data_IF_968707416448
#
_entry.id   IF_968707416448
#
_cell.length_a   1.000
_cell.length_b   1.000
_cell.length_c   1.000
_cell.angle_alpha   90.00
_cell.angle_beta   90.00
_cell.angle_gamma   90.00
#
_symmetry.space_group_name_H-M   'P 1'
#
loop_
_entity.id
_entity.type
_entity.pdbx_description
1 polymer ?
#
# COMPACT_ATOMS: atom_id res chain seq x y z
N UNK A 1 25.06 -12.14 -14.29
CA UNK A 1 25.65 -12.27 -12.90
C UNK A 1 25.96 -11.07 -12.89
N UNK A 2 26.94 -10.29 -13.35
CA UNK A 2 27.57 -8.84 -12.65
C UNK A 2 26.76 -7.25 -12.73
N UNK A 3 25.29 -7.73 -13.34
CA UNK A 3 24.31 -6.61 -13.09
C UNK A 3 23.85 -6.41 -12.06
N UNK A 4 23.57 -8.08 -11.48
CA UNK A 4 22.72 -8.00 -10.58
C UNK A 4 23.44 -7.75 -9.35
N UNK A 5 24.64 -7.85 -8.96
CA UNK A 5 26.15 -7.80 -8.22
C UNK A 5 26.05 -6.07 -7.86
N UNK A 6 25.88 -5.40 -8.95
CA UNK A 6 26.46 -4.30 -9.49
C UNK A 6 25.31 -3.11 -8.57
N UNK A 7 24.23 -3.48 -9.27
CA UNK A 7 22.79 -3.31 -8.92
C UNK A 7 22.44 -3.07 -7.24
N UNK A 8 22.45 -4.44 -6.36
CA UNK A 8 22.97 -4.36 -5.02
C UNK A 8 23.94 -4.02 -3.91
N UNK A 9 25.20 -4.07 -4.76
CA UNK A 9 26.43 -2.76 -4.48
C UNK A 9 25.89 -1.13 -4.28
N UNK A 10 25.39 -0.60 -5.30
CA UNK A 10 24.58 0.74 -5.64
C UNK A 10 23.64 0.79 -4.27
N UNK A 11 22.68 -0.20 -3.88
CA UNK A 11 21.29 0.25 -3.05
C UNK A 11 22.36 0.31 -1.40
N UNK A 12 23.52 -0.86 -1.36
CA UNK A 12 23.98 -0.42 -0.44
C UNK A 12 24.94 0.57 0.01
N UNK A 13 25.15 1.75 -1.24
CA UNK A 13 25.65 2.89 -0.76
C UNK A 13 24.97 3.93 -0.57
N UNK A 14 23.79 4.08 -0.43
CA UNK A 14 22.25 4.57 -0.15
C UNK A 14 21.81 4.10 0.81
N UNK A 15 22.16 3.42 1.93
CA UNK A 15 21.57 2.60 3.09
C UNK A 15 20.74 3.61 3.83
N UNK A 16 21.55 4.91 4.23
CA UNK A 16 20.60 5.67 4.89
C UNK A 16 19.25 6.47 4.15
N UNK A 17 19.17 6.14 2.93
CA UNK A 17 17.66 6.70 2.30
C UNK A 17 16.31 5.96 3.00
N UNK A 18 16.16 4.88 3.25
CA UNK A 18 15.28 4.09 4.13
C UNK A 18 15.03 4.54 5.52
N UNK A 19 16.50 5.26 5.83
CA UNK A 19 16.32 5.63 7.16
C UNK A 19 15.45 6.91 7.43
N UNK A 20 15.89 7.44 6.54
CA UNK A 20 15.47 9.08 6.71
C UNK A 20 14.53 9.11 6.13
N UNK A 21 13.55 8.19 4.88
CA UNK A 21 11.93 8.15 4.85
C UNK A 21 11.41 7.63 5.96
N UNK A 22 12.07 6.91 6.87
CA UNK A 22 11.27 5.78 7.78
C UNK A 22 10.81 6.55 9.01
N UNK A 23 11.91 8.00 9.59
CA UNK A 23 12.35 8.99 10.80
C UNK A 23 10.88 10.34 10.28
N UNK A 24 11.25 10.77 8.79
CA UNK A 24 9.50 11.32 7.77
C UNK A 24 8.57 10.67 8.31
N UNK A 25 8.10 9.31 7.63
CA UNK A 25 7.26 8.64 8.12
C UNK A 25 6.50 8.48 9.05
N UNK A 26 7.69 8.08 10.52
CA UNK A 26 6.69 8.21 11.91
C UNK A 26 7.15 9.72 12.17
N UNK A 27 7.25 10.73 11.59
CA UNK A 27 6.94 12.29 12.42
C UNK A 27 5.75 12.38 11.65
N UNK A 28 5.50 11.74 10.48
CA UNK A 28 4.49 12.49 9.35
C UNK A 28 3.10 11.54 10.43
N UNK A 29 3.06 10.38 10.64
CA UNK A 29 2.21 9.28 11.49
C UNK A 29 2.17 9.96 13.13
N UNK A 30 2.88 10.35 13.67
CA UNK A 30 2.69 11.08 14.80
C UNK A 30 2.02 12.11 14.51
N UNK A 31 2.21 13.21 13.71
CA UNK A 31 1.55 14.58 13.29
C UNK A 31 0.47 14.08 13.06
N UNK A 32 -0.31 13.19 12.09
CA UNK A 32 -1.60 13.03 11.66
C UNK A 32 -2.39 12.93 12.96
N UNK A 33 -2.14 12.24 14.45
CA UNK A 33 -2.67 12.33 15.62
C UNK A 33 -2.90 13.61 16.18
N UNK A 34 -2.28 14.68 16.11
CA UNK A 34 -2.52 16.16 16.84
C UNK A 34 -3.45 17.20 15.55
N UNK A 35 -3.57 16.75 14.49
CA UNK A 35 -4.65 17.00 13.27
C UNK A 35 -5.81 16.62 12.86
N UNK A 36 -6.33 15.46 13.30
CA UNK A 36 -7.25 14.61 12.91
C UNK A 36 -8.03 14.82 11.81
N UNK A 37 -8.64 16.42 12.05
CA UNK A 37 -10.07 16.99 11.25
C UNK A 37 -9.03 17.15 10.10
N UNK A 38 -8.40 18.28 10.21
CA UNK A 38 -7.29 18.15 8.75
C UNK A 38 -7.03 17.28 7.68
N UNK A 39 -6.25 15.91 8.33
CA UNK A 39 -6.29 14.76 7.62
C UNK A 39 -7.45 14.38 7.02
N UNK A 40 -8.26 14.09 7.92
CA UNK A 40 -9.53 13.33 7.21
C UNK A 40 -10.28 14.57 6.25
N UNK A 41 -10.33 15.77 6.28
CA UNK A 41 -10.54 16.73 5.42
C UNK A 41 -9.84 16.32 4.01
N UNK A 42 -8.32 16.28 4.14
CA UNK A 42 -7.54 15.76 3.17
C UNK A 42 -7.56 14.21 2.57
N UNK A 43 -8.10 13.57 3.39
CA UNK A 43 -8.91 12.07 2.61
C UNK A 43 -9.92 12.62 1.81
N UNK A 44 -11.01 13.55 2.08
CA UNK A 44 -12.01 13.76 1.65
C UNK A 44 -11.65 14.13 0.40
N UNK A 45 -10.86 15.28 -0.25
CA UNK A 45 -10.55 15.90 -0.89
C UNK A 45 -9.94 14.72 -2.06
N UNK A 46 -9.09 13.58 -1.63
CA UNK A 46 -8.49 12.97 -2.59
C UNK A 46 -9.48 11.92 -2.87
N UNK A 47 -10.68 11.55 -2.17
CA UNK A 47 -11.73 10.61 -2.40
C UNK A 47 -12.30 11.13 -3.05
N UNK A 48 -12.81 12.45 -3.48
CA UNK A 48 -13.54 13.47 -4.66
C UNK A 48 -12.86 13.14 -5.57
N UNK A 49 -11.23 13.66 -5.80
CA UNK A 49 -11.33 13.65 -7.08
C UNK A 49 -10.91 12.07 -7.65
N UNK A 50 -10.92 11.32 -7.09
CA UNK A 50 -10.94 9.69 -7.32
C UNK A 50 -12.08 9.52 -7.69
N UNK A 51 -13.42 9.93 -7.12
CA UNK A 51 -14.65 9.82 -7.66
C UNK A 51 -14.90 10.01 -8.49
N UNK A 52 -14.44 10.98 -8.93
CA UNK A 52 -14.64 12.08 -10.40
C UNK A 52 -14.38 11.40 -11.46
N UNK A 53 -12.94 11.32 -11.36
CA UNK A 53 -11.42 10.76 -12.29
C UNK A 53 -12.91 8.81 -12.72
N UNK A 54 -12.80 8.70 -11.45
CA UNK A 54 -13.75 7.00 -11.71
C UNK A 54 -14.95 7.31 -12.55
N UNK A 55 -15.17 8.21 -12.13
CA UNK A 55 -17.28 8.08 -12.61
C UNK A 55 -16.98 8.53 -13.81
N UNK A 56 -16.03 9.11 -14.45
CA UNK A 56 -15.72 9.44 -15.73
C UNK A 56 -15.38 8.58 -16.87
N UNK A 57 -14.25 7.71 -16.01
CA UNK A 57 -13.61 6.96 -16.80
C UNK A 57 -14.74 5.75 -17.54
N UNK A 58 -15.66 5.72 -15.87
CA UNK A 58 -16.56 4.53 -15.87
C UNK A 58 -17.90 4.35 -16.90
N UNK A 59 -18.48 5.99 -17.05
CA UNK A 59 -18.99 6.54 -17.80
C UNK A 59 -18.63 6.07 -19.49
N UNK A 60 -17.14 6.85 -19.69
CA UNK A 60 -16.54 6.50 -21.01
C UNK A 60 -16.40 5.03 -21.26
N UNK A 61 -15.68 4.34 -20.30
CA UNK A 61 -15.63 2.94 -20.64
C UNK A 61 -17.12 2.22 -21.02
N UNK A 62 -18.28 2.81 -20.46
CA UNK A 62 -19.52 2.09 -20.87
C UNK A 62 -20.01 2.51 -22.09
N UNK A 63 -19.63 4.00 -22.41
CA UNK A 63 -20.45 4.59 -23.64
C UNK A 63 -19.47 3.64 -24.92
N UNK A 64 -18.25 3.68 -24.73
CA UNK A 64 -17.45 3.10 -25.96
C UNK A 64 -17.61 1.69 -26.07
N UNK A 65 -17.72 0.77 -25.18
CA UNK A 65 -18.23 -0.61 -25.32
C UNK A 65 -19.62 -1.11 -25.13
N UNK A 66 -20.37 -0.10 -25.19
CA UNK A 66 -21.76 -0.47 -25.21
C UNK A 66 -22.37 -1.58 -26.20
N UNK A 67 -21.71 -2.04 -27.26
CA UNK A 67 -22.25 -2.66 -28.21
C UNK A 67 -21.54 -4.32 -28.15
N UNK A 68 -20.12 -4.47 -27.19
CA UNK A 68 -19.55 -5.05 -26.73
C UNK A 68 -19.85 -5.79 -25.63
N UNK A 69 -20.53 -4.93 -24.73
CA UNK A 69 -20.30 -5.06 -23.34
C UNK A 69 -21.96 -5.64 -23.12
N UNK A 70 -22.00 -6.87 -23.06
CA UNK A 70 -23.45 -7.22 -22.02
C UNK A 70 -23.30 -6.45 -20.56
N UNK A 71 -24.59 -5.94 -20.27
CA UNK A 71 -24.46 -5.36 -19.51
C UNK A 71 -24.05 -4.04 -19.07
N UNK A 72 -23.81 -3.31 -19.76
CA UNK A 72 -22.75 -2.02 -20.19
C UNK A 72 -23.83 -1.18 -19.44
N UNK A 73 -25.20 -1.14 -19.35
CA UNK A 73 -26.04 -0.22 -18.62
C UNK A 73 -25.63 -0.47 -17.23
N UNK A 74 -25.26 -0.79 -16.50
CA UNK A 74 -25.03 -1.13 -14.99
C UNK A 74 -23.27 -0.88 -14.89
N UNK A 75 -22.77 -0.29 -15.96
CA UNK A 75 -21.38 -0.01 -15.36
C UNK A 75 -21.85 1.71 -16.07
N UNK A 76 -22.61 2.12 -16.92
CA UNK A 76 -23.30 3.30 -17.02
C UNK A 76 -23.83 4.00 -15.71
N UNK A 77 -24.67 3.42 -15.08
CA UNK A 77 -25.11 3.78 -14.08
C UNK A 77 -24.44 3.80 -13.03
N UNK A 78 -23.52 2.83 -12.57
CA UNK A 78 -22.49 2.84 -11.57
C UNK A 78 -21.41 4.31 -11.77
N UNK A 79 -21.05 4.91 -13.41
CA UNK A 79 -19.79 6.05 -13.45
C UNK A 79 -21.01 7.08 -12.98
N UNK A 80 -22.07 7.06 -13.61
CA UNK A 80 -22.98 8.42 -12.99
C UNK A 80 -22.88 8.77 -11.23
N UNK A 81 -23.43 7.13 -10.19
CA UNK A 81 -23.39 7.57 -9.01
C UNK A 81 -22.20 8.06 -8.65
N UNK A 82 -21.81 7.20 -9.20
CA UNK A 82 -19.66 7.36 -8.63
C UNK A 82 -19.47 8.96 -8.93
N UNK A 83 -19.54 9.28 -9.79
CA UNK A 83 -19.52 10.68 -10.41
C UNK A 83 -20.32 11.54 -9.64
N UNK A 84 -21.46 11.48 -9.47
CA UNK A 84 -22.51 12.36 -8.36
C UNK A 84 -21.82 12.00 -7.32
N UNK A 85 -21.28 11.02 -6.33
CA UNK A 85 -20.97 10.95 -5.15
C UNK A 85 -19.33 12.21 -5.11
N UNK A 86 -18.39 12.03 -6.16
CA UNK A 86 -17.86 13.12 -6.23
C UNK A 86 -18.26 14.44 -6.19
N UNK A 87 -19.04 14.53 -6.66
CA UNK A 87 -19.14 15.78 -6.78
C UNK A 87 -19.91 16.73 -5.91
N UNK A 88 -20.67 16.06 -4.98
CA UNK A 88 -21.08 15.73 -3.71
C UNK A 88 -20.11 16.27 -2.74
N UNK A 89 -18.72 15.30 -2.55
CA UNK A 89 -18.06 15.45 -1.77
C UNK A 89 -17.16 16.90 -2.18
N UNK A 90 -16.98 17.04 -2.98
CA UNK A 90 -16.43 18.45 -3.34
C UNK A 90 -16.86 19.65 -3.60
N UNK A 91 -18.25 20.04 -3.42
CA UNK A 91 -18.80 20.87 -3.15
C UNK A 91 -19.11 21.15 -1.80
N UNK A 92 -19.41 20.12 -1.23
CA UNK A 92 -19.85 20.40 0.41
C UNK A 92 -18.82 19.66 1.48
N UNK A 93 -17.34 20.12 1.17
CA UNK A 93 -16.38 19.00 2.15
C UNK A 93 -16.50 18.87 3.33
N UNK A 94 -16.99 19.75 3.98
CA UNK A 94 -17.74 20.05 5.82
C UNK A 94 -18.59 18.54 5.74
N UNK A 95 -19.44 18.73 5.22
CA UNK A 95 -20.71 17.30 5.26
C UNK A 95 -19.99 16.41 4.63
N UNK A 96 -19.48 15.85 3.93
CA UNK A 96 -18.40 14.88 3.14
C UNK A 96 -17.49 14.44 4.08
N UNK A 97 -16.35 15.18 4.99
CA UNK A 97 -16.21 14.81 6.10
C UNK A 97 -17.48 13.80 6.89
N UNK A 98 -18.24 14.47 7.69
CA UNK A 98 -18.79 13.35 8.56
C UNK A 98 -19.32 12.00 7.88
N UNK A 99 -19.83 12.45 6.13
CA UNK A 99 -20.38 11.20 5.38
C UNK A 99 -19.88 10.35 4.52
N UNK A 100 -18.21 10.54 4.83
CA UNK A 100 -17.43 10.01 3.77
C UNK A 100 -17.71 8.56 4.25
N UNK A 101 -17.88 7.88 4.84
CA UNK A 101 -17.65 6.27 5.03
C UNK A 101 -19.14 5.73 4.22
N UNK A 102 -20.16 6.85 4.48
CA UNK A 102 -21.26 6.72 3.85
C UNK A 102 -21.58 6.29 2.60
N UNK A 103 -20.34 7.29 1.67
CA UNK A 103 -20.86 7.37 0.67
C UNK A 103 -19.55 6.22 0.03
N UNK A 104 -18.49 5.75 0.79
CA UNK A 104 -17.37 4.82 0.38
C UNK A 104 -18.35 3.50 0.64
N UNK A 105 -19.44 3.24 1.70
CA UNK A 105 -19.93 2.21 2.04
C UNK A 105 -20.71 1.70 0.97
N UNK A 106 -21.68 3.02 0.30
CA UNK A 106 -22.40 2.96 -0.66
C UNK A 106 -21.67 2.68 -1.85
N UNK A 107 -20.74 3.31 -2.43
CA UNK A 107 -20.41 2.96 -3.58
C UNK A 107 -19.61 1.58 -3.52
N UNK A 108 -18.80 0.85 -2.53
CA UNK A 108 -18.94 -0.48 -2.46
C UNK A 108 -19.52 -1.46 -2.94
N UNK A 109 -21.28 -0.88 -1.97
CA UNK A 109 -22.22 -1.61 -2.26
C UNK A 109 -22.44 -2.07 -4.12
N UNK A 110 -22.83 -0.83 -4.64
CA UNK A 110 -23.04 -0.89 -6.00
C UNK A 110 -22.09 -1.32 -6.57
N UNK A 111 -20.17 -1.22 -6.55
CA UNK A 111 -19.62 -2.20 -6.90
C UNK A 111 -19.56 -3.38 -7.00
N UNK A 112 -19.99 -3.79 -5.69
CA UNK A 112 -20.44 -5.25 -5.13
C UNK A 112 -21.34 -6.01 -6.15
N UNK A 113 -22.68 -5.33 -6.23
CA UNK A 113 -23.54 -5.79 -6.85
C UNK A 113 -23.33 -6.15 -8.61
N UNK A 114 -22.49 -4.64 -8.94
CA UNK A 114 -21.93 -5.29 -10.54
C UNK A 114 -21.45 -6.60 -10.49
N UNK A 115 -20.08 -6.36 -9.62
CA UNK A 115 -18.97 -7.72 -9.53
C UNK A 115 -19.78 -9.11 -9.30
N UNK A 116 -20.98 -9.15 -8.80
CA UNK A 116 -21.60 -10.32 -8.39
C UNK A 116 -22.69 -10.52 -9.98
N UNK A 117 -22.85 -9.31 -10.41
CA UNK A 117 -23.77 -8.92 -12.05
C UNK A 117 -22.86 -10.64 -12.77
N UNK A 118 -21.67 -9.50 -12.88
CA UNK A 118 -20.28 -9.78 -13.96
C UNK A 118 -20.10 -11.60 -13.65
N UNK A 119 -19.92 -11.81 -12.64
CA UNK A 119 -19.89 -13.23 -12.05
C UNK A 119 -20.69 -14.45 -12.45
N UNK A 120 -22.10 -13.81 -12.61
CA UNK A 120 -22.80 -14.93 -13.44
C UNK A 120 -22.64 -14.72 -14.73
N UNK A 121 -22.41 -13.53 -15.25
CA UNK A 121 -21.96 -13.37 -16.84
C UNK A 121 -21.04 -14.73 -17.08
N UNK A 122 -19.79 -14.54 -16.70
CA UNK A 122 -18.89 -15.28 -16.40
C UNK A 122 -18.82 -17.10 -15.98
N UNK A 123 -20.09 -17.03 -15.54
CA UNK A 123 -20.88 -18.56 -15.44
C UNK A 123 -20.96 -18.85 -16.24
N UNK A 124 -22.22 -17.92 -16.89
CA UNK A 124 -23.09 -18.43 -18.41
C UNK A 124 -22.15 -18.77 -20.01
N UNK A 125 -20.71 -17.74 -19.48
CA UNK A 125 -19.87 -17.81 -20.64
C UNK A 125 -18.77 -19.10 -20.41
N UNK A 126 -19.19 -19.99 -19.32
CA UNK A 126 -18.53 -21.00 -19.14
C UNK A 126 -17.29 -21.23 -18.67
N UNK A 127 -16.94 -19.62 -18.02
CA UNK A 127 -15.70 -19.43 -17.50
C UNK A 127 -15.87 -20.42 -15.46
N UNK A 128 -14.50 -21.45 -15.27
CA UNK A 128 -14.63 -22.19 -14.75
C UNK A 128 -14.64 -21.82 -12.97
N UNK A 129 -13.54 -20.00 -13.30
CA UNK A 129 -13.60 -19.44 -11.77
C UNK A 129 -14.07 -18.37 -11.74
N UNK A 130 -15.88 -18.79 -12.19
CA UNK A 130 -16.49 -17.60 -11.90
C UNK A 130 -16.61 -17.27 -10.45
N UNK A 131 -16.75 -18.41 -9.55
CA UNK A 131 -17.73 -18.67 -8.34
C UNK A 131 -16.03 -17.50 -7.32
N UNK A 132 -15.57 -17.53 -7.92
CA UNK A 132 -14.18 -16.98 -6.78
C UNK A 132 -14.94 -15.14 -7.09
N UNK A 133 -14.99 -14.60 -7.89
CA UNK A 133 -15.91 -13.36 -8.35
C UNK A 133 -16.73 -13.08 -7.33
N UNK A 134 -18.16 -13.85 -7.59
CA UNK A 134 -19.16 -14.34 -6.73
C UNK A 134 -19.02 -14.07 -5.51
N UNK A 135 -17.86 -15.07 -4.80
CA UNK A 135 -17.95 -14.99 -3.43
C UNK A 135 -17.05 -13.85 -2.81
N UNK A 136 -16.58 -13.16 -3.53
CA UNK A 136 -15.41 -11.61 -3.40
C UNK A 136 -16.76 -10.39 -3.39
N UNK A 137 -17.24 -10.72 -4.37
CA UNK A 137 -18.60 -9.86 -4.63
C UNK A 137 -19.86 -9.73 -3.60
N UNK A 138 -20.04 -10.72 -2.94
CA UNK A 138 -21.06 -11.36 -1.72
C UNK A 138 -20.95 -10.72 -0.52
N UNK A 139 -18.89 -11.59 -0.33
CA UNK A 139 -18.32 -10.60 1.05
C UNK A 139 -18.14 -8.88 1.31
N UNK A 140 -18.09 -8.62 -0.63
CA UNK A 140 -18.35 -7.01 -0.64
C UNK A 140 -19.62 -6.44 -0.42
N UNK A 141 -20.83 -6.81 -0.54
CA UNK A 141 -21.65 -6.34 -0.50
C UNK A 141 -21.79 -6.63 1.32
N UNK A 142 -21.87 -7.52 2.37
CA UNK A 142 -21.58 -7.62 3.55
C UNK A 142 -20.67 -6.43 4.27
N UNK A 143 -19.52 -6.29 3.61
CA UNK A 143 -18.38 -5.42 4.39
C UNK A 143 -19.15 -3.67 4.44
N UNK A 144 -19.94 -3.62 2.72
CA UNK A 144 -20.32 -2.52 2.59
C UNK A 144 -21.79 -2.08 3.76
N UNK A 145 -22.60 -3.72 3.84
CA UNK A 145 -23.56 -3.16 4.92
C UNK A 145 -22.83 -2.96 6.34
N UNK A 146 -21.89 -3.53 6.71
CA UNK A 146 -21.24 -3.36 7.64
C UNK A 146 -20.70 -1.75 7.83
N UNK A 147 -19.89 -1.25 7.16
CA UNK A 147 -19.76 0.20 6.51
C UNK A 147 -20.85 1.31 6.65
N UNK A 148 -22.28 1.11 5.80
CA UNK A 148 -22.91 1.49 6.50
C UNK A 148 -23.79 2.12 7.64
N UNK A 149 -24.07 0.32 8.21
CA UNK A 149 -24.40 0.69 9.41
C UNK A 149 -23.64 1.58 10.70
N UNK A 150 -22.49 1.26 10.54
CA UNK A 150 -21.35 1.86 11.65
C UNK A 150 -20.46 3.07 11.38
N UNK A 151 -20.70 3.95 10.27
CA UNK A 151 -19.85 5.34 9.63
C UNK A 151 -19.19 5.86 10.68
N UNK A 152 -19.42 6.32 11.98
CA UNK A 152 -18.95 6.83 12.50
C UNK A 152 -17.68 6.38 12.60
N UNK A 153 -17.63 5.01 12.97
CA UNK A 153 -16.36 4.22 13.37
C UNK A 153 -15.20 4.07 12.52
N UNK A 154 -15.99 4.28 10.82
CA UNK A 154 -15.22 4.02 9.85
C UNK A 154 -14.70 5.62 9.98
N UNK A 155 -14.94 7.16 9.89
CA UNK A 155 -14.22 8.00 9.48
C UNK A 155 -13.06 8.24 10.60
N UNK A 156 -13.60 7.78 11.85
CA UNK A 156 -12.21 8.22 12.64
C UNK A 156 -11.50 7.13 13.08
N UNK A 157 -11.60 5.58 12.74
CA UNK A 157 -10.83 4.63 12.24
C UNK A 157 -9.71 4.93 10.97
N UNK A 158 -10.33 5.74 9.80
CA UNK A 158 -9.43 5.76 8.90
C UNK A 158 -8.37 6.81 8.69
N UNK A 159 -8.28 7.61 9.66
CA UNK A 159 -7.12 8.69 10.14
C UNK A 159 -6.40 7.72 11.13
N UNK A 160 -7.25 7.27 11.89
CA UNK A 160 -6.02 6.52 12.98
C UNK A 160 -5.25 5.17 12.08
N UNK A 161 -6.03 4.66 11.06
CA UNK A 161 -5.73 3.60 10.24
C UNK A 161 -4.24 4.50 9.67
N UNK A 162 -4.80 5.40 8.94
CA UNK A 162 -3.74 5.88 8.45
C UNK A 162 -2.26 6.28 8.80
N UNK A 163 -2.57 6.70 10.24
CA UNK A 163 -1.56 7.19 10.85
C UNK A 163 -0.49 5.90 11.17
N UNK A 164 -1.33 5.31 12.38
CA UNK A 164 -0.65 3.66 11.78
C UNK A 164 0.06 3.08 10.72
N UNK A 165 -0.88 3.32 9.43
CA UNK A 165 0.30 2.61 8.41
C UNK A 165 1.81 3.31 8.61
N UNK A 166 1.82 4.84 8.85
CA UNK A 166 2.65 5.60 8.05
C UNK A 166 3.70 5.47 9.52
N UNK A 167 3.77 5.33 10.48
CA UNK A 167 4.33 4.83 11.62
C UNK A 167 5.22 3.38 11.60
N UNK A 168 3.83 2.47 11.04
CA UNK A 168 4.52 0.66 10.75
C UNK A 168 5.51 0.97 9.45
N UNK A 169 5.50 1.77 8.58
CA UNK A 169 6.14 1.80 7.54
C UNK A 169 7.21 2.60 7.65
N UNK A 170 7.39 3.72 8.78
CA UNK A 170 8.18 4.10 8.97
C UNK A 170 9.22 3.47 9.56
N UNK A 171 9.00 2.30 10.59
CA UNK A 171 9.75 1.26 11.28
C UNK A 171 10.21 0.38 9.79
N UNK A 172 9.18 -0.11 9.41
CA UNK A 172 9.60 -1.06 8.29
C UNK A 172 11.38 -0.35 7.74
N UNK A 173 11.32 0.92 7.44
CA UNK A 173 11.96 1.27 6.15
C UNK A 173 13.43 1.90 7.39
N UNK A 174 13.27 2.17 8.81
CA UNK A 174 14.24 2.21 9.39
C UNK A 174 14.93 0.62 9.90
N UNK A 175 13.75 -0.33 9.71
CA UNK A 175 14.73 -1.59 10.12
C UNK A 175 15.70 -2.14 8.72
N UNK A 176 14.82 -1.88 7.62
CA UNK A 176 15.62 -1.64 6.23
C UNK A 176 16.90 -1.12 6.36
N UNK A 177 16.91 -0.02 6.84
CA UNK A 177 18.26 1.13 6.48
C UNK A 177 18.86 0.42 7.86
N UNK A 178 18.84 -0.40 8.68
CA UNK A 178 19.75 -1.09 9.47
C UNK A 178 20.38 -2.32 8.88
N UNK A 179 19.26 -3.20 8.29
CA UNK A 179 19.92 -4.26 7.37
C UNK A 179 20.73 -3.78 6.43
N UNK A 180 20.40 -2.72 5.50
CA UNK A 180 21.53 -2.13 4.40
C UNK A 180 22.83 -1.82 5.42
N UNK A 181 22.96 -1.20 6.43
CA UNK A 181 24.45 -0.48 6.78
C UNK A 181 24.78 -2.18 6.93
N UNK A 182 24.32 -3.27 7.69
CA UNK A 182 24.77 -4.79 8.18
C UNK A 182 25.64 -4.72 7.37
N UNK A 183 24.86 -5.42 6.20
CA UNK A 183 25.01 -5.60 4.70
C UNK A 183 26.33 -4.81 4.08
N UNK A 184 26.46 -3.43 4.00
CA UNK A 184 27.52 -2.88 3.56
C UNK A 184 29.11 -3.28 4.33
N UNK A 185 28.76 -3.43 5.79
CA UNK A 185 29.85 -3.43 6.77
C UNK A 185 30.51 -4.71 6.76
N UNK A 186 29.47 -6.19 6.19
CA UNK A 186 29.71 -7.41 6.41
C UNK A 186 31.66 -7.59 5.27
N UNK A 187 31.89 -7.24 4.13
CA UNK A 187 33.13 -7.54 3.80
C UNK A 187 34.19 -6.98 4.54
N UNK A 188 33.98 -5.74 4.84
CA UNK A 188 34.95 -4.93 5.23
C UNK A 188 35.54 -5.82 6.65
N UNK A 189 34.19 -6.10 7.61
CA UNK A 189 34.93 -6.75 9.01
C UNK A 189 35.22 -8.33 8.40
N UNK A 190 34.71 -9.44 7.44
CA UNK A 190 35.16 -10.31 7.13
C UNK A 190 36.95 -10.25 6.95
N UNK A 191 37.52 -8.91 5.95
CA UNK A 191 38.04 -8.87 5.82
C UNK A 191 39.48 -8.72 6.45
N UNK A 192 38.79 -7.84 7.49
CA UNK A 192 39.66 -7.55 8.49
C UNK A 192 40.36 -8.73 9.93
N UNK A 193 39.03 -9.67 9.57
CA UNK A 193 39.31 -10.88 10.97
C UNK A 193 39.61 -12.22 10.40
N UNK A 194 39.77 -11.80 9.21
CA UNK A 194 40.41 -12.98 8.19
C UNK A 194 41.88 -12.84 8.33
N UNK A 195 42.62 -11.38 8.11
CA UNK A 195 43.59 -10.66 8.29
C UNK A 195 44.40 -10.60 9.77
N UNK A 196 43.71 -10.52 10.40
CA UNK A 196 43.89 -10.74 11.79
C UNK A 196 44.62 -12.38 12.16
N UNK A 197 43.70 -13.01 11.52
CA UNK A 197 43.75 -14.56 12.22
C UNK A 197 45.25 -15.05 11.04
N UNK A 198 45.17 -14.55 10.12
CA UNK A 198 46.51 -15.09 9.02
C UNK A 198 47.86 -14.26 9.73
N UNK A 199 47.46 -13.12 10.39
CA UNK A 199 48.84 -12.45 11.25
C UNK A 199 49.16 -13.29 12.94
N UNK A 200 47.99 -13.32 13.25
CA UNK A 200 48.18 -14.50 14.25
C UNK A 200 49.30 -15.59 14.08
N UNK A 201 48.36 -16.27 13.47
CA UNK A 201 48.90 -17.89 12.91
C UNK A 201 50.82 -17.29 12.69
N UNK A 202 50.83 -16.51 11.90
CA UNK A 202 52.21 -16.15 11.22
C UNK A 202 52.90 -16.00 12.57
N UNK A 203 52.87 -14.96 13.11
CA UNK A 203 53.41 -14.84 15.03
C UNK A 203 53.47 -16.48 15.51
N UNK A 204 52.57 -17.03 15.53
CA UNK A 204 52.42 -18.25 16.36
C UNK A 204 53.51 -19.22 15.50
N UNK A 205 53.60 -19.69 13.83
CA UNK A 205 54.62 -20.23 13.01
C UNK A 205 55.80 -19.78 13.67
N UNK A 206 56.28 -18.23 13.54
CA UNK A 206 57.38 -17.96 13.72
C UNK A 206 57.84 -18.10 15.49
N UNK A 207 57.22 -18.17 16.07
CA UNK A 207 57.44 -18.59 17.76
C UNK A 207 58.08 -19.56 17.89
N UNK A 208 57.07 -20.96 17.26
CA UNK A 208 57.08 -22.08 17.08
C UNK A 208 58.50 -22.61 16.92
N UNK A 209 59.09 -21.93 15.59
CA UNK A 209 60.33 -22.38 14.64
C UNK A 209 61.61 -21.99 16.04
N UNK A 210 61.57 -20.27 16.15
CA UNK A 210 62.90 -19.56 17.40
C UNK A 210 62.52 -20.70 18.59
N UNK A 211 61.65 -21.47 19.06
CA UNK A 211 61.76 -22.67 20.66
C UNK A 211 62.39 -23.99 20.25
N UNK A 212 62.14 -24.53 18.95
CA UNK A 212 62.91 -25.72 18.54
C UNK A 212 64.14 -25.51 18.26
N UNK A 213 64.89 -24.03 17.97
CA UNK A 213 66.22 -24.23 17.60
C UNK A 213 67.06 -23.95 18.84
N UNK A 214 66.40 -23.98 20.13
CA UNK A 214 66.92 -24.01 21.42
C UNK A 214 66.80 -25.57 22.32
#
# INVERSE_FOLDING_TARGET
MAIFFKTIRNTIKHWYVPAIIGALFIVLGGYLFTVPESAYLSLVMLFSISFLASGIMEIFFSVQNKDELDGWGWYLASGIFTLLIGVILITKPVVAATTLPFFIGFSLLFRSFQGLGFAFELKNYGVLRWGNLAIVSVLGIILSFLLIVNPIFAGISLVVMTALSFIFAGIVSIVLAFQLKKLKTFPERINKELKEKIEHLKEEYYKNIQSEDK
#
